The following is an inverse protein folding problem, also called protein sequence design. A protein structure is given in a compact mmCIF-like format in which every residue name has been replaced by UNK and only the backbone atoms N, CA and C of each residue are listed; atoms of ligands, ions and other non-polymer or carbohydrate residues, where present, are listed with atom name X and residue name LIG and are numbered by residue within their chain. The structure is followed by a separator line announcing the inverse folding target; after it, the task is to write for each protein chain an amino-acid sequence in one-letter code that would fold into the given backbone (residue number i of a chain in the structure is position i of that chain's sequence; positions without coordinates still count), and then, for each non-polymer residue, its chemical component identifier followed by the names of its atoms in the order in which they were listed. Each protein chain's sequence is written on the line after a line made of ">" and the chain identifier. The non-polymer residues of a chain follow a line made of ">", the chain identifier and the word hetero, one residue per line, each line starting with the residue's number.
data_IF_099681593427
#
_entry.id   IF_099681593427
#
_cell.length_a   1.000
_cell.length_b   1.000
_cell.length_c   1.000
_cell.angle_alpha   90.00
_cell.angle_beta   90.00
_cell.angle_gamma   90.00
#
_symmetry.space_group_name_H-M   'P 1'
#
loop_
_entity.id
_entity.type
_entity.pdbx_description
1 polymer ?
#
# COMPACT_ATOMS: atom_id res chain seq x y z
N UNK A 1 113.51 -136.62 62.21
CA UNK A 1 114.08 -137.81 63.44
C UNK A 1 115.55 -138.77 62.92
N UNK A 2 116.76 -138.10 63.49
CA UNK A 2 117.99 -138.59 62.59
C UNK A 2 118.53 -139.46 64.34
N UNK A 3 118.41 -140.76 63.99
CA UNK A 3 118.60 -142.11 64.58
C UNK A 3 120.01 -142.07 64.25
N UNK A 4 121.16 -141.71 65.12
CA UNK A 4 122.51 -141.91 64.69
C UNK A 4 123.17 -143.45 65.19
N UNK A 5 123.63 -144.13 63.75
CA UNK A 5 124.67 -145.27 64.06
C UNK A 5 125.49 -145.40 64.76
N UNK A 6 125.39 -146.22 65.63
CA UNK A 6 126.80 -146.35 66.54
C UNK A 6 127.90 -147.24 65.69
N UNK A 7 128.81 -146.73 65.13
CA UNK A 7 130.12 -147.51 64.67
C UNK A 7 130.36 -148.86 65.38
N UNK A 8 130.92 -149.90 65.64
CA UNK A 8 132.21 -151.03 65.95
C UNK A 8 133.04 -150.15 65.79
N UNK A 9 134.07 -150.60 67.15
CA UNK A 9 135.42 -150.19 68.10
C UNK A 9 136.31 -151.71 68.13
N UNK A 10 137.28 -150.84 67.36
CA UNK A 10 138.62 -152.18 67.39
C UNK A 10 139.85 -151.28 68.04
N UNK A 11 140.94 -152.26 68.48
CA UNK A 11 142.15 -151.85 69.59
C UNK A 11 142.89 -150.84 69.16
N UNK A 12 142.59 -150.08 68.26
CA UNK A 12 142.88 -148.38 67.80
C UNK A 12 142.28 -147.77 66.53
N UNK A 13 140.58 -147.70 66.81
CA UNK A 13 139.71 -146.84 65.58
C UNK A 13 138.66 -147.70 65.44
N UNK A 14 137.69 -146.87 64.89
CA UNK A 14 136.67 -147.33 64.02
C UNK A 14 137.05 -148.64 62.92
N UNK A 15 136.14 -149.36 62.95
CA UNK A 15 135.96 -150.80 62.35
C UNK A 15 136.07 -150.05 60.32
N UNK A 16 137.24 -150.30 59.92
CA UNK A 16 137.02 -149.80 58.53
C UNK A 16 136.47 -150.55 57.65
N UNK A 17 136.10 -152.14 57.63
CA UNK A 17 134.64 -152.43 56.75
C UNK A 17 133.86 -152.16 56.69
N UNK A 18 133.23 -151.80 58.14
CA UNK A 18 131.42 -150.78 58.49
C UNK A 18 131.49 -149.54 57.82
N UNK A 19 132.61 -148.63 58.33
CA UNK A 19 132.29 -147.01 58.05
C UNK A 19 132.45 -147.60 56.22
N UNK A 20 133.53 -148.39 55.71
CA UNK A 20 133.38 -148.36 54.26
C UNK A 20 131.77 -149.11 53.66
N UNK A 21 131.39 -149.97 53.96
CA UNK A 21 129.56 -150.52 53.91
C UNK A 21 129.31 -149.14 54.34
N UNK A 22 128.98 -148.59 55.21
CA UNK A 22 128.30 -147.22 55.72
C UNK A 22 128.28 -145.99 54.54
N UNK A 23 129.63 -145.85 54.28
CA UNK A 23 130.15 -144.33 53.55
C UNK A 23 129.13 -144.92 51.99
N UNK A 24 129.75 -146.27 51.71
CA UNK A 24 129.14 -146.69 50.25
C UNK A 24 127.28 -146.33 50.54
N UNK A 25 126.68 -146.86 51.62
CA UNK A 25 125.05 -146.57 51.53
C UNK A 25 124.56 -145.44 52.13
N UNK A 26 125.30 -145.19 52.60
CA UNK A 26 125.07 -143.49 52.50
C UNK A 26 125.61 -142.08 50.90
N UNK A 27 126.55 -142.89 50.38
CA UNK A 27 126.51 -142.32 48.99
C UNK A 27 125.80 -142.58 48.06
N UNK A 28 125.52 -143.74 48.40
CA UNK A 28 124.16 -144.60 47.29
C UNK A 28 122.99 -143.52 47.58
N UNK A 29 122.62 -143.67 49.05
CA UNK A 29 120.98 -142.57 49.31
C UNK A 29 121.09 -141.54 48.87
N UNK A 30 122.78 -140.63 49.06
CA UNK A 30 122.78 -139.10 48.31
C UNK A 30 122.87 -139.22 47.03
N UNK A 31 122.95 -140.42 46.05
CA UNK A 31 122.99 -140.28 44.35
C UNK A 31 121.36 -140.40 44.37
N UNK A 32 121.01 -141.35 44.96
CA UNK A 32 119.74 -141.44 45.03
C UNK A 32 118.27 -140.15 45.14
N UNK A 33 118.94 -139.79 46.45
CA UNK A 33 118.25 -138.40 46.85
C UNK A 33 118.46 -137.07 46.00
N UNK A 34 119.41 -137.17 45.29
CA UNK A 34 119.96 -136.30 44.30
C UNK A 34 118.89 -136.62 42.91
N UNK A 35 119.22 -137.97 42.34
CA UNK A 35 118.30 -138.04 41.54
C UNK A 35 116.81 -137.99 41.41
N UNK A 36 116.18 -137.95 42.87
CA UNK A 36 114.82 -138.23 43.32
C UNK A 36 114.78 -136.68 43.00
N UNK A 37 115.69 -135.63 43.87
CA UNK A 37 115.41 -134.28 43.87
C UNK A 37 115.34 -134.20 42.60
N UNK A 38 116.47 -134.21 41.32
CA UNK A 38 116.41 -133.90 39.95
C UNK A 38 114.92 -133.92 39.58
N UNK A 39 114.78 -135.34 39.10
CA UNK A 39 113.73 -135.62 38.84
C UNK A 39 111.92 -135.03 38.96
N UNK A 40 112.21 -134.58 40.83
CA UNK A 40 111.04 -133.52 41.12
C UNK A 40 110.95 -132.35 40.91
N UNK A 41 112.46 -132.32 40.21
CA UNK A 41 112.58 -130.58 39.90
C UNK A 41 112.35 -130.49 38.72
N UNK A 42 112.39 -131.56 37.60
CA UNK A 42 111.59 -131.74 35.98
C UNK A 42 110.38 -131.74 36.10
N UNK A 43 109.84 -132.50 37.12
CA UNK A 43 108.59 -132.71 37.43
C UNK A 43 107.65 -131.24 37.98
N UNK A 44 108.55 -130.46 38.98
CA UNK A 44 107.73 -128.94 39.31
C UNK A 44 107.85 -128.36 37.78
N UNK A 45 109.28 -128.06 37.45
CA UNK A 45 109.19 -127.35 36.04
C UNK A 45 108.32 -127.80 35.05
N UNK A 46 108.10 -128.92 34.74
CA UNK A 46 107.17 -129.16 33.86
C UNK A 46 105.76 -128.82 34.49
N UNK A 47 105.68 -129.07 35.65
CA UNK A 47 103.79 -128.56 36.16
C UNK A 47 103.87 -127.07 36.41
N UNK A 48 104.89 -126.30 36.01
CA UNK A 48 105.10 -124.82 36.33
C UNK A 48 104.75 -124.83 35.04
N UNK A 49 105.61 -124.68 33.85
CA UNK A 49 105.27 -124.80 32.70
C UNK A 49 103.65 -125.31 32.56
N UNK A 50 103.38 -126.20 32.54
CA UNK A 50 101.56 -126.46 32.13
C UNK A 50 100.71 -125.79 33.00
N UNK A 51 101.36 -125.44 34.08
CA UNK A 51 100.24 -124.11 35.22
C UNK A 51 100.56 -122.45 34.29
N UNK A 52 101.51 -122.31 33.74
CA UNK A 52 101.97 -120.70 33.03
C UNK A 52 101.00 -121.11 31.51
N UNK A 53 101.28 -122.33 30.81
CA UNK A 53 100.26 -122.29 29.60
C UNK A 53 98.73 -122.56 30.17
N UNK A 54 98.03 -122.97 31.55
CA UNK A 54 97.35 -122.98 31.58
C UNK A 54 96.49 -121.75 32.07
N UNK A 55 97.41 -121.00 32.75
CA UNK A 55 97.01 -119.03 32.89
C UNK A 55 97.22 -118.19 31.83
N UNK A 56 97.46 -118.70 30.57
CA UNK A 56 97.97 -117.96 29.29
C UNK A 56 96.23 -118.58 28.49
N UNK A 57 95.73 -119.77 28.39
CA UNK A 57 94.66 -120.16 27.62
C UNK A 57 93.78 -119.20 28.90
N UNK A 58 93.85 -119.35 30.07
CA UNK A 58 92.72 -118.51 30.74
C UNK A 58 92.91 -116.93 30.15
N UNK A 59 93.95 -116.53 30.31
CA UNK A 59 94.12 -115.20 30.03
C UNK A 59 93.52 -115.01 28.75
N UNK A 60 94.05 -115.92 27.53
CA UNK A 60 93.15 -115.56 26.02
C UNK A 60 91.94 -115.66 25.85
N UNK A 61 90.98 -117.02 26.79
CA UNK A 61 89.60 -117.20 26.94
C UNK A 61 89.10 -116.13 27.68
N UNK A 62 89.76 -114.95 28.99
CA UNK A 62 89.16 -114.00 29.41
C UNK A 62 89.03 -113.15 28.19
N UNK A 63 90.00 -112.85 27.87
CA UNK A 63 90.48 -111.52 26.46
C UNK A 63 89.39 -111.94 25.49
N UNK A 64 89.31 -112.95 24.88
CA UNK A 64 88.57 -113.49 24.07
C UNK A 64 86.43 -113.04 24.84
N UNK A 65 86.17 -113.53 25.74
CA UNK A 65 84.65 -113.46 26.08
C UNK A 65 84.36 -111.95 26.42
N UNK A 66 85.73 -111.47 26.56
CA UNK A 66 85.63 -109.92 26.78
C UNK A 66 85.16 -109.39 25.77
N UNK A 67 86.37 -109.26 24.55
CA UNK A 67 85.67 -109.03 23.03
C UNK A 67 84.69 -109.60 22.92
N UNK A 68 83.83 -110.41 22.83
CA UNK A 68 82.55 -111.19 22.15
C UNK A 68 81.64 -110.73 23.06
N UNK A 69 81.67 -110.28 25.04
CA UNK A 69 80.55 -109.73 25.15
C UNK A 69 80.63 -108.41 24.90
N UNK A 70 81.96 -107.23 24.37
CA UNK A 70 81.79 -106.21 23.68
C UNK A 70 81.00 -106.16 22.23
N UNK A 71 81.37 -107.04 21.75
CA UNK A 71 80.94 -107.13 20.46
C UNK A 71 79.45 -107.63 20.33
N UNK A 72 79.40 -108.29 21.02
CA UNK A 72 78.00 -108.73 21.72
C UNK A 72 76.90 -107.60 21.96
N UNK A 73 77.36 -106.52 22.62
CA UNK A 73 77.22 -105.27 23.18
C UNK A 73 76.71 -104.16 22.36
N UNK A 74 78.07 -104.24 20.89
CA UNK A 74 77.97 -103.27 20.03
C UNK A 74 76.77 -103.91 19.14
N UNK A 75 76.76 -105.64 18.76
CA UNK A 75 75.90 -106.01 17.92
C UNK A 75 74.68 -106.41 17.98
N UNK A 76 74.33 -106.02 19.76
CA UNK A 76 72.85 -106.04 20.04
C UNK A 76 72.27 -104.75 19.30
N UNK A 77 71.29 -105.30 18.66
CA UNK A 77 70.49 -104.58 17.59
C UNK A 77 69.57 -103.43 19.62
N UNK A 78 69.35 -102.38 19.04
CA UNK A 78 68.82 -101.28 20.05
C UNK A 78 68.01 -102.56 20.41
N UNK A 79 67.62 -102.59 21.83
CA UNK A 79 66.59 -103.51 22.04
C UNK A 79 64.82 -102.89 22.25
N UNK A 80 63.95 -103.88 22.14
CA UNK A 80 62.54 -102.73 22.08
C UNK A 80 62.49 -101.67 23.41
N UNK A 81 63.57 -101.95 24.62
CA UNK A 81 63.13 -101.08 25.30
C UNK A 81 64.41 -99.77 24.96
N UNK A 82 65.35 -99.91 24.42
CA UNK A 82 66.13 -98.70 23.96
C UNK A 82 65.40 -98.01 23.05
N UNK A 83 64.34 -98.20 22.37
CA UNK A 83 64.08 -97.60 21.07
C UNK A 83 62.25 -97.36 22.08
N UNK A 84 61.92 -97.81 22.80
CA UNK A 84 61.32 -97.78 23.92
C UNK A 84 61.12 -95.99 24.24
N UNK A 85 62.24 -96.32 24.97
CA UNK A 85 63.25 -94.74 25.69
C UNK A 85 63.34 -94.12 24.62
N UNK A 86 63.76 -94.10 23.27
CA UNK A 86 63.75 -93.12 22.38
C UNK A 86 62.39 -92.64 22.10
N UNK A 87 61.49 -93.40 21.35
CA UNK A 87 60.41 -93.28 21.26
C UNK A 87 59.88 -92.07 22.09
N UNK A 88 60.06 -92.56 23.42
CA UNK A 88 59.65 -91.93 24.84
C UNK A 88 60.01 -90.16 24.99
N UNK A 89 61.22 -90.31 24.39
CA UNK A 89 61.83 -88.86 24.49
C UNK A 89 61.37 -88.46 23.35
N UNK A 90 61.50 -88.58 22.79
CA UNK A 90 60.49 -88.01 20.80
C UNK A 90 59.79 -87.63 21.33
N UNK A 91 57.94 -88.44 21.80
CA UNK A 91 56.88 -88.24 22.48
C UNK A 91 56.83 -86.95 23.16
N UNK A 92 57.66 -87.04 24.20
CA UNK A 92 58.33 -85.99 25.50
C UNK A 92 58.60 -84.48 24.69
N UNK A 93 59.29 -84.34 23.60
CA UNK A 93 59.96 -83.35 22.98
C UNK A 93 59.06 -83.15 22.08
N UNK A 94 57.83 -83.65 21.36
CA UNK A 94 57.36 -82.86 20.44
C UNK A 94 55.62 -82.60 21.56
N UNK A 95 55.35 -83.26 22.35
CA UNK A 95 54.35 -82.63 23.60
C UNK A 95 54.88 -81.58 23.67
N UNK A 96 55.94 -81.31 24.40
CA UNK A 96 56.90 -80.23 24.48
C UNK A 96 56.96 -78.77 23.43
N UNK A 97 57.24 -79.22 22.00
CA UNK A 97 57.09 -78.55 21.12
C UNK A 97 55.79 -78.00 20.79
N UNK A 98 54.76 -78.99 20.71
CA UNK A 98 53.26 -78.82 20.56
C UNK A 98 52.32 -78.06 21.75
N UNK A 99 53.20 -78.15 23.06
CA UNK A 99 52.98 -77.27 24.03
C UNK A 99 53.25 -75.55 23.83
N UNK A 100 54.40 -75.65 23.45
CA UNK A 100 55.23 -74.15 23.01
C UNK A 100 54.71 -73.79 21.74
N UNK A 101 53.92 -74.34 21.09
CA UNK A 101 53.74 -73.82 19.54
C UNK A 101 51.76 -73.22 20.38
N UNK A 102 51.25 -74.47 20.60
CA UNK A 102 50.27 -73.84 21.24
C UNK A 102 50.00 -72.64 22.20
N UNK A 103 50.94 -72.28 22.59
CA UNK A 103 51.02 -71.19 24.35
C UNK A 103 51.55 -70.40 22.78
N UNK A 104 52.40 -70.07 21.84
CA UNK A 104 52.91 -68.86 21.18
C UNK A 104 51.79 -68.30 20.36
N UNK A 105 50.88 -69.41 19.58
CA UNK A 105 49.59 -69.35 18.60
C UNK A 105 48.51 -68.46 19.88
N UNK A 106 48.25 -68.89 20.92
CA UNK A 106 47.40 -68.36 22.20
C UNK A 106 47.97 -66.84 22.16
N UNK A 107 49.51 -66.55 22.74
CA UNK A 107 49.69 -64.93 22.59
C UNK A 107 49.85 -64.63 21.49
N UNK A 108 50.06 -65.43 20.11
CA UNK A 108 49.81 -64.21 19.00
C UNK A 108 48.26 -64.08 19.14
N UNK A 109 47.76 -64.67 18.86
CA UNK A 109 45.93 -64.61 19.00
C UNK A 109 46.06 -63.45 19.79
N UNK A 110 46.33 -63.41 21.40
CA UNK A 110 45.78 -62.33 22.19
C UNK A 110 46.47 -61.14 21.73
N UNK A 111 47.61 -61.33 21.28
CA UNK A 111 48.02 -59.28 20.91
C UNK A 111 46.95 -59.07 19.52
N UNK A 112 46.62 -59.89 18.45
CA UNK A 112 45.89 -59.54 17.08
C UNK A 112 44.75 -58.92 18.03
N UNK A 113 43.88 -59.96 18.73
CA UNK A 113 42.91 -59.32 18.90
C UNK A 113 42.58 -58.20 20.16
N UNK A 114 43.97 -57.90 20.76
CA UNK A 114 44.16 -56.49 21.28
C UNK A 114 44.43 -55.75 20.58
N UNK A 115 45.40 -56.05 19.25
CA UNK A 115 45.08 -54.40 18.38
C UNK A 115 44.17 -54.17 17.47
N UNK A 116 43.17 -55.63 17.38
CA UNK A 116 41.90 -55.15 16.51
C UNK A 116 41.11 -54.74 17.00
N UNK A 117 40.69 -54.30 18.60
CA UNK A 117 40.42 -53.63 19.88
C UNK A 117 40.42 -52.56 19.41
N UNK A 118 41.82 -52.37 19.54
CA UNK A 118 42.01 -50.90 20.20
C UNK A 118 41.85 -50.25 18.60
N UNK A 119 42.00 -50.59 17.87
CA UNK A 119 42.10 -50.49 16.19
C UNK A 119 40.74 -49.65 15.69
N UNK A 120 39.52 -50.68 16.45
CA UNK A 120 38.48 -50.77 16.28
C UNK A 120 37.70 -49.81 17.25
N UNK A 121 37.94 -49.55 18.44
CA UNK A 121 38.30 -48.45 19.55
C UNK A 121 38.51 -47.09 18.72
N UNK A 122 39.47 -46.79 18.38
CA UNK A 122 39.98 -45.89 17.87
C UNK A 122 39.45 -45.07 16.46
N UNK A 123 38.68 -46.13 15.99
CA UNK A 123 38.12 -45.78 14.69
C UNK A 123 36.54 -45.56 15.18
N UNK A 124 35.42 -45.99 15.92
CA UNK A 124 34.48 -45.48 16.80
C UNK A 124 34.60 -44.49 16.76
N UNK A 125 35.73 -43.97 17.68
CA UNK A 125 35.51 -42.14 18.56
C UNK A 125 36.55 -41.53 17.22
N UNK A 126 37.10 -41.67 16.39
CA UNK A 126 37.01 -40.96 15.31
C UNK A 126 36.06 -40.74 14.61
N UNK A 127 34.77 -41.46 14.39
CA UNK A 127 33.16 -41.69 13.67
C UNK A 127 33.16 -40.86 14.25
N UNK A 128 32.44 -41.01 15.93
CA UNK A 128 31.71 -40.44 16.43
C UNK A 128 31.97 -38.62 16.67
N UNK A 129 34.12 -38.29 16.54
CA UNK A 129 33.95 -36.76 16.84
C UNK A 129 33.31 -35.95 15.43
N UNK A 130 33.85 -37.18 13.90
CA UNK A 130 33.10 -36.66 12.87
C UNK A 130 31.79 -36.27 12.90
N UNK A 131 31.11 -37.04 13.93
CA UNK A 131 29.65 -37.38 13.75
C UNK A 131 29.29 -35.65 14.52
N UNK A 132 29.63 -35.54 15.84
CA UNK A 132 29.23 -34.27 16.24
C UNK A 132 29.89 -33.05 15.64
N UNK A 133 30.94 -33.27 15.05
CA UNK A 133 31.49 -32.06 13.84
C UNK A 133 30.35 -32.17 12.81
N UNK A 134 30.26 -32.66 12.31
CA UNK A 134 29.36 -32.63 11.22
C UNK A 134 27.76 -32.48 11.63
N UNK A 135 27.74 -32.54 12.60
CA UNK A 135 26.24 -32.03 13.64
C UNK A 135 26.29 -30.76 13.78
N UNK A 136 26.96 -30.22 14.39
CA UNK A 136 27.59 -28.95 15.39
C UNK A 136 27.75 -27.87 14.05
N UNK A 137 28.04 -28.18 12.73
CA UNK A 137 28.38 -27.29 11.50
C UNK A 137 27.31 -27.32 11.15
N UNK A 138 26.29 -27.85 10.83
CA UNK A 138 25.29 -28.05 10.26
C UNK A 138 23.92 -27.26 10.90
N UNK A 139 23.77 -27.42 12.77
CA UNK A 139 23.30 -26.92 13.13
C UNK A 139 23.50 -25.60 13.19
N UNK A 140 25.10 -25.04 13.38
CA UNK A 140 25.35 -23.21 13.30
C UNK A 140 24.89 -23.24 12.06
N UNK A 141 24.84 -23.53 10.93
CA UNK A 141 24.54 -23.29 9.57
C UNK A 141 22.98 -22.77 9.68
N UNK A 142 21.77 -23.90 9.98
CA UNK A 142 20.83 -23.84 10.19
C UNK A 142 20.51 -22.69 10.90
N UNK A 143 20.80 -22.55 12.46
CA UNK A 143 20.50 -21.28 13.27
C UNK A 143 21.14 -19.58 12.53
N UNK A 144 22.17 -19.96 11.39
CA UNK A 144 22.27 -18.68 10.55
C UNK A 144 21.48 -18.30 9.76
N UNK A 145 21.29 -19.40 8.93
CA UNK A 145 20.19 -19.33 7.40
C UNK A 145 18.73 -19.08 8.23
N UNK A 146 18.37 -19.27 9.34
CA UNK A 146 17.27 -19.00 10.24
C UNK A 146 16.95 -17.59 10.42
N UNK A 147 18.28 -17.34 11.19
CA UNK A 147 18.46 -15.76 11.42
C UNK A 147 18.41 -14.78 10.31
N UNK A 148 19.24 -14.90 9.49
CA UNK A 148 19.10 -14.52 8.43
C UNK A 148 17.68 -14.56 7.38
N UNK A 149 16.96 -15.32 7.62
CA UNK A 149 15.94 -15.67 6.89
C UNK A 149 14.79 -14.38 7.97
N UNK A 150 15.28 -14.14 8.87
CA UNK A 150 14.19 -13.18 9.98
C UNK A 150 14.54 -11.87 9.87
N UNK A 151 15.79 -11.66 10.08
CA UNK A 151 16.32 -10.45 9.31
C UNK A 151 15.71 -9.42 8.33
N UNK A 152 16.03 -10.46 6.89
CA UNK A 152 15.61 -10.20 5.94
C UNK A 152 13.76 -10.05 6.03
N UNK A 153 13.14 -10.88 6.89
CA UNK A 153 11.67 -10.52 6.69
C UNK A 153 11.45 -9.20 8.24
N UNK A 154 11.82 -9.00 8.74
CA UNK A 154 11.95 -7.99 9.98
C UNK A 154 12.38 -6.42 8.56
N UNK A 155 13.20 -6.41 7.81
CA UNK A 155 13.47 -5.74 7.28
C UNK A 155 12.26 -5.41 5.85
N UNK A 156 11.91 -6.43 5.24
CA UNK A 156 10.63 -6.48 4.31
C UNK A 156 9.66 -5.87 5.46
N UNK A 157 9.13 -6.06 6.56
CA UNK A 157 8.06 -5.31 7.06
C UNK A 157 8.28 -3.71 7.56
N UNK A 158 9.75 -3.55 7.90
CA UNK A 158 10.07 -2.09 7.95
C UNK A 158 9.94 -1.52 7.20
N UNK A 159 10.19 -2.15 5.72
CA UNK A 159 10.11 -1.05 4.88
C UNK A 159 9.07 -1.02 4.17
N UNK A 160 7.63 -2.18 4.14
CA UNK A 160 6.20 -1.78 4.06
C UNK A 160 5.73 -1.07 4.96
N UNK A 161 6.09 -0.97 6.31
CA UNK A 161 5.06 -0.34 7.28
C UNK A 161 5.67 0.93 6.92
N UNK A 162 6.97 1.39 7.01
CA UNK A 162 7.71 3.02 6.29
C UNK A 162 6.62 3.38 5.05
N UNK A 163 6.27 2.57 3.98
CA UNK A 163 6.18 2.55 2.50
C UNK A 163 4.21 2.46 2.94
N UNK A 164 3.69 1.88 3.86
CA UNK A 164 2.18 2.02 4.18
C UNK A 164 1.67 3.51 4.82
N UNK A 165 3.15 3.44 5.72
CA UNK A 165 2.69 4.82 6.75
C UNK A 165 3.19 6.19 5.90
N UNK A 166 4.00 6.35 4.63
CA UNK A 166 4.13 7.21 3.80
C UNK A 166 2.92 7.62 2.74
N UNK A 167 2.31 6.34 2.31
CA UNK A 167 1.37 6.73 1.47
C UNK A 167 -0.19 6.99 1.97
N UNK A 168 -0.16 6.64 3.52
CA UNK A 168 -1.38 7.07 4.32
C UNK A 168 -1.43 8.79 4.48
N UNK A 169 0.06 8.74 4.72
CA UNK A 169 0.19 10.28 5.16
C UNK A 169 0.15 11.10 3.56
N UNK A 170 0.46 10.49 2.27
CA UNK A 170 0.03 11.57 0.82
C UNK A 170 -1.23 11.38 0.78
N UNK A 171 -2.22 10.63 0.96
CA UNK A 171 -3.54 9.80 0.92
C UNK A 171 -4.37 11.09 1.95
N UNK A 172 -4.05 10.93 3.24
CA UNK A 172 -4.46 11.81 4.18
C UNK A 172 -4.24 13.13 3.45
N UNK A 173 -3.25 14.12 3.15
CA UNK A 173 -3.04 15.47 2.58
C UNK A 173 -3.72 15.28 1.76
N UNK A 174 -3.76 14.69 0.25
CA UNK A 174 -4.39 14.44 -0.48
C UNK A 174 -5.79 15.21 0.03
N UNK A 175 -6.31 14.32 0.61
CA UNK A 175 -7.84 14.77 1.09
C UNK A 175 -7.82 16.09 1.84
N UNK A 176 -7.00 16.03 2.82
CA UNK A 176 -7.15 17.51 3.06
C UNK A 176 -7.12 18.34 2.27
N UNK A 177 -6.46 18.48 1.39
CA UNK A 177 -5.92 19.77 0.14
C UNK A 177 -7.20 19.71 -0.24
N UNK A 178 -8.04 18.58 -1.00
CA UNK A 178 -9.20 18.48 -0.94
C UNK A 178 -10.41 19.30 -1.02
N UNK A 179 -10.37 19.33 0.37
CA UNK A 179 -11.78 19.23 1.22
C UNK A 179 -11.27 21.21 1.19
N UNK A 180 -10.34 21.42 1.80
CA UNK A 180 -9.79 22.55 1.72
C UNK A 180 -9.99 23.52 0.70
N UNK A 181 -9.70 23.03 -0.66
CA UNK A 181 -10.18 23.53 -2.44
C UNK A 181 -11.29 23.93 -2.21
N UNK A 182 -12.49 22.85 -1.69
CA UNK A 182 -13.30 22.94 -2.00
C UNK A 182 -14.06 23.43 -0.81
N UNK A 183 -14.24 23.71 0.47
CA UNK A 183 -14.47 24.64 1.58
C UNK A 183 -14.02 26.04 0.99
N UNK A 184 -13.33 26.48 0.31
CA UNK A 184 -12.47 27.79 -0.34
C UNK A 184 -13.26 27.85 -1.48
N UNK A 185 -13.83 27.15 -2.42
CA UNK A 185 -14.73 27.17 -3.25
C UNK A 185 -16.14 27.64 -3.12
N UNK A 186 -16.40 26.95 -1.99
CA UNK A 186 -18.05 27.29 -1.19
C UNK A 186 -17.65 28.30 -0.68
N UNK A 187 -16.73 29.12 -0.11
CA UNK A 187 -16.97 30.63 0.38
C UNK A 187 -16.75 31.43 -0.66
N UNK A 188 -15.90 31.11 -1.93
CA UNK A 188 -16.17 31.82 -2.85
C UNK A 188 -17.32 32.00 -3.60
N UNK A 189 -18.36 31.54 -3.77
CA UNK A 189 -19.66 31.22 -4.31
C UNK A 189 -20.59 31.62 -3.23
N UNK A 190 -20.11 31.28 -2.24
CA UNK A 190 -21.10 32.62 -1.44
C UNK A 190 -21.04 33.30 -1.10
N UNK A 191 -19.68 34.37 -1.70
CA UNK A 191 -19.43 35.54 -1.12
C UNK A 191 -19.73 36.28 -2.35
N UNK A 192 -19.97 35.30 -3.71
CA UNK A 192 -20.39 36.03 -5.15
C UNK A 192 -21.58 35.77 -5.10
N UNK A 193 -22.26 35.32 -4.56
CA UNK A 193 -23.97 35.13 -4.04
C UNK A 193 -24.10 36.44 -3.36
N UNK A 194 -23.42 36.19 -2.06
CA UNK A 194 -24.03 37.56 -1.69
C UNK A 194 -23.72 38.96 -1.99
N UNK A 195 -22.22 39.09 -2.82
CA UNK A 195 -22.52 40.55 -3.31
C UNK A 195 -23.67 40.26 -4.60
N UNK A 196 -23.97 39.61 -5.83
CA UNK A 196 -24.95 39.79 -6.30
C UNK A 196 -26.66 39.45 -5.46
N UNK A 197 -26.42 39.38 -4.36
CA UNK A 197 -27.67 39.69 -3.54
C UNK A 197 -27.87 41.22 -3.26
N UNK A 198 -26.78 41.47 -2.90
CA UNK A 198 -26.40 43.33 -2.21
C UNK A 198 -26.58 43.85 -3.18
N UNK A 199 -25.56 44.02 -4.52
CA UNK A 199 -25.95 44.59 -5.59
C UNK A 199 -27.40 44.75 -6.34
N UNK A 200 -27.77 43.46 -6.49
CA UNK A 200 -29.78 43.30 -6.81
C UNK A 200 -30.89 44.03 -5.44
N UNK A 201 -30.47 43.83 -5.02
CA UNK A 201 -31.32 44.54 -3.19
C UNK A 201 -30.96 46.23 -3.38
N UNK A 202 -29.91 47.18 -3.66
CA UNK A 202 -29.07 48.19 -4.02
C UNK A 202 -30.09 48.57 -5.45
N UNK A 203 -30.19 48.28 -6.23
CA UNK A 203 -30.54 48.45 -7.66
C UNK A 203 -32.21 48.33 -7.48
N UNK A 204 -32.62 47.60 -6.61
CA UNK A 204 -34.00 47.15 -6.25
C UNK A 204 -34.50 48.49 -5.52
N UNK A 205 -33.70 48.61 -4.38
CA UNK A 205 -33.64 50.02 -3.74
C UNK A 205 -33.68 51.39 -4.53
N UNK A 206 -32.69 51.65 -5.19
CA UNK A 206 -32.56 52.78 -5.79
C UNK A 206 -33.95 52.87 -7.18
N UNK A 207 -34.22 51.76 -7.53
CA UNK A 207 -35.45 51.77 -8.15
C UNK A 207 -36.95 52.32 -7.71
N UNK A 208 -36.89 51.85 -6.55
CA UNK A 208 -38.36 52.11 -5.80
C UNK A 208 -38.34 53.49 -5.18
N UNK A 209 -36.99 54.06 -5.09
CA UNK A 209 -36.63 55.19 -4.34
C UNK A 209 -36.85 56.57 -5.53
N UNK A 210 -36.45 55.85 -7.03
CA UNK A 210 -36.97 56.91 -8.59
C UNK A 210 -38.40 56.95 -8.70
N UNK A 211 -38.90 55.42 -8.20
CA UNK A 211 -40.40 55.46 -8.67
C UNK A 211 -41.39 56.45 -7.31
N UNK A 212 -40.63 56.53 -6.24
CA UNK A 212 -41.45 57.38 -4.72
C UNK A 212 -41.24 58.62 -5.29
N UNK A 213 -39.79 58.80 -5.79
CA UNK A 213 -39.47 60.34 -5.62
C UNK A 213 -40.72 61.12 -7.29
N UNK A 214 -40.62 59.90 -8.45
CA UNK A 214 -41.64 60.53 -9.59
C UNK A 214 -42.96 60.55 -8.78
N UNK A 215 -43.51 59.48 -8.23
CA UNK A 215 -44.76 59.50 -7.61
C UNK A 215 -44.93 60.77 -7.02
N UNK A 216 -44.35 60.94 -5.68
CA UNK A 216 -44.12 62.16 -5.54
C UNK A 216 -44.07 63.75 -6.22
N UNK A 217 -43.32 63.36 -7.69
CA UNK A 217 -43.22 64.75 -7.77
C UNK A 217 -44.74 65.18 -8.60
N UNK A 218 -45.10 63.53 -9.00
CA UNK A 218 -46.21 63.92 -10.09
C UNK A 218 -47.53 64.12 -8.94
N UNK A 219 -47.90 64.02 -7.71
CA UNK A 219 -48.61 64.46 -6.79
C UNK A 219 -48.48 65.95 -6.47
N UNK A 220 -47.46 66.49 -6.24
CA UNK A 220 -46.76 67.68 -6.68
C UNK A 220 -47.62 68.81 -7.48
N UNK A 221 -47.17 68.54 -8.87
CA UNK A 221 -47.62 69.04 -9.63
C UNK A 221 -49.14 68.75 -10.27
N UNK A 222 -49.84 67.71 -9.59
CA UNK A 222 -51.32 67.56 -9.10
C UNK A 222 -51.63 68.57 -8.54
N UNK A 223 -51.56 68.07 -7.31
CA UNK A 223 -51.64 69.51 -6.12
C UNK A 223 -51.74 70.99 -6.80
N UNK A 224 -50.39 71.60 -7.31
CA UNK A 224 -50.50 72.49 -8.04
C UNK A 224 -51.26 73.14 -9.41
N UNK A 225 -51.56 71.87 -10.17
CA UNK A 225 -52.47 72.31 -11.08
C UNK A 225 -53.83 72.38 -10.11
N UNK A 226 -53.90 71.66 -9.15
CA UNK A 226 -55.50 71.47 -8.65
C UNK A 226 -55.85 73.16 -8.05
N UNK A 227 -54.56 73.74 -7.52
CA UNK A 227 -54.74 75.22 -6.83
C UNK A 227 -55.06 76.25 -7.84
N UNK A 228 -53.75 75.87 -8.69
CA UNK A 228 -53.97 77.00 -10.13
C UNK A 228 -55.48 77.02 -10.43
N UNK A 229 -55.88 75.67 -10.89
CA UNK A 229 -57.28 75.73 -11.25
C UNK A 229 -58.94 76.18 -10.40
N UNK A 230 -58.29 76.09 -9.39
CA UNK A 230 -59.36 76.79 -8.27
C UNK A 230 -59.09 78.32 -7.85
N UNK A 231 -57.70 78.78 -8.07
CA UNK A 231 -57.74 80.02 -8.48
C UNK A 231 -58.38 81.01 -9.16
N UNK A 232 -57.85 79.91 -10.89
CA UNK A 232 -58.44 80.30 -11.75
C UNK A 232 -60.30 80.25 -11.53
N UNK A 233 -60.80 79.34 -11.14
CA UNK A 233 -62.29 79.22 -11.02
C UNK A 233 -62.81 80.39 -10.02
N UNK A 234 -61.83 80.80 -9.46
CA UNK A 234 -62.27 81.90 -7.95
C UNK A 234 -62.08 83.18 -8.87
N UNK A 235 -61.20 83.55 -9.75
CA UNK A 235 -60.93 84.82 -10.35
C UNK A 235 -61.91 84.71 -11.52
N UNK A 236 -62.18 83.94 -12.29
CA UNK A 236 -63.58 83.66 -13.38
C UNK A 236 -64.77 84.18 -12.55
N UNK A 237 -65.20 83.03 -10.75
CA UNK A 237 -66.38 83.60 -10.64
C UNK A 237 -66.30 85.16 -10.19
N UNK A 238 -65.63 85.82 -9.42
CA UNK A 238 -65.69 86.96 -9.03
C UNK A 238 -65.85 88.29 -10.19
N UNK A 239 -65.22 88.06 -11.38
CA UNK A 239 -65.14 88.69 -12.80
C UNK A 239 -66.03 88.26 -13.11
N UNK A 240 -67.03 87.15 -13.09
CA UNK A 240 -68.63 87.27 -13.33
C UNK A 240 -69.89 88.07 -12.51
N UNK A 241 -69.32 87.65 -11.27
CA UNK A 241 -70.05 88.38 -10.01
C UNK A 241 -69.88 90.14 -10.30
N UNK A 242 -68.79 90.79 -10.67
CA UNK A 242 -68.46 91.84 -10.83
C UNK A 242 -68.53 92.34 -12.35
N UNK A 243 -69.05 91.11 -13.41
CA UNK A 243 -69.54 91.68 -14.42
C UNK A 243 -71.44 92.10 -14.56
N UNK A 244 -72.31 91.10 -13.75
CA UNK A 244 -73.10 90.86 -13.00
C UNK A 244 -73.68 92.31 -12.57
N UNK A 245 -73.06 92.60 -11.21
CA UNK A 245 -72.86 93.70 -10.52
C UNK A 245 -72.82 94.71 -11.56
N UNK A 246 -71.97 95.34 -12.26
CA UNK A 246 -72.32 96.71 -12.94
C UNK A 246 -73.35 96.20 -13.93
N UNK A 247 -73.37 95.06 -15.04
CA UNK A 247 -74.66 94.87 -15.77
C UNK A 247 -75.83 95.50 -14.97
N UNK A 248 -76.11 94.94 -13.43
CA UNK A 248 -77.08 95.38 -12.57
C UNK A 248 -76.73 97.02 -12.24
N UNK A 249 -76.22 97.46 -11.89
CA UNK A 249 -76.03 98.71 -11.74
C UNK A 249 -76.09 99.79 -13.03
N UNK A 250 -75.67 99.34 -14.27
CA UNK A 250 -75.82 100.10 -15.45
C UNK A 250 -77.37 99.87 -15.85
N UNK A 251 -78.05 98.72 -15.40
CA UNK A 251 -79.83 98.89 -15.67
C UNK A 251 -80.46 99.47 -14.75
N UNK A 252 -80.21 99.33 -13.59
CA UNK A 252 -80.98 100.43 -12.15
C UNK A 252 -80.70 102.02 -13.22
N UNK A 253 -79.67 102.05 -13.22
CA UNK A 253 -78.98 103.52 -13.63
C UNK A 253 -80.25 103.96 -15.10
N UNK A 254 -80.33 102.98 -15.67
CA UNK A 254 -80.83 103.10 -16.73
C UNK A 254 -82.54 103.22 -16.84
N UNK A 255 -82.95 102.07 -15.94
CA UNK A 255 -84.12 102.67 -15.13
C UNK A 255 -84.85 103.81 -14.63
N UNK A 256 -83.44 104.41 -13.57
CA UNK A 256 -83.62 105.82 -13.00
C UNK A 256 -83.70 106.82 -13.83
N UNK A 257 -82.71 106.71 -15.05
CA UNK A 257 -82.70 108.00 -15.48
C UNK A 257 -84.27 108.33 -16.59
N UNK A 258 -84.67 106.59 -16.98
CA UNK A 258 -85.91 106.41 -17.75
C UNK A 258 -86.96 107.02 -16.70
N UNK A 259 -87.45 106.57 -15.66
CA UNK A 259 -88.14 107.37 -14.71
C UNK A 259 -88.43 108.71 -14.52
N UNK A 260 -86.90 109.39 -14.24
CA UNK A 260 -86.68 110.90 -14.33
C UNK A 260 -86.87 111.80 -15.54
N UNK A 261 -86.56 110.68 -16.79
CA UNK A 261 -87.24 111.27 -17.89
C UNK A 261 -88.74 111.18 -17.95
N UNK A 262 -89.59 110.07 -17.84
CA UNK A 262 -91.08 110.37 -17.48
C UNK A 262 -91.41 110.82 -16.82
N UNK A 263 -90.73 111.30 -15.15
CA UNK A 263 -91.66 112.22 -14.93
C UNK A 263 -91.19 113.47 -14.97
N UNK A 264 -90.18 114.02 -15.78
CA UNK A 264 -89.95 114.98 -16.61
C UNK A 264 -90.63 115.50 -17.48
N UNK A 265 -91.36 114.55 -18.42
CA UNK A 265 -92.20 114.41 -19.79
C UNK A 265 -93.75 114.46 -18.89
N UNK A 266 -93.95 114.16 -17.64
CA UNK A 266 -95.07 113.87 -16.95
C UNK A 266 -95.27 115.76 -16.37
N UNK A 267 -94.45 116.22 -16.06
CA UNK A 267 -94.05 117.45 -15.45
C UNK A 267 -94.68 118.58 -16.34
N UNK A 268 -93.67 118.53 -17.34
CA UNK A 268 -93.52 119.28 -18.89
C UNK A 268 -94.95 119.35 -19.28
N UNK A 269 -95.85 117.99 -19.57
CA UNK A 269 -96.88 117.95 -20.23
C UNK A 269 -98.31 118.22 -19.06
N UNK A 270 -97.89 118.19 -17.74
CA UNK A 270 -98.94 118.58 -16.77
C UNK A 270 -98.87 120.45 -16.71
N UNK A 271 -97.44 121.14 -17.42
CA UNK A 271 -97.25 121.90 -17.24
C UNK A 271 -98.28 122.51 -18.55
N UNK A 272 -97.68 121.85 -19.74
CA UNK A 272 -98.50 122.35 -20.87
C UNK A 272 -100.14 122.35 -20.82
N UNK A 273 -100.72 121.23 -20.20
CA UNK A 273 -101.60 121.20 -19.89
C UNK A 273 -102.46 122.36 -18.74
N UNK A 274 -101.72 122.55 -17.87
CA UNK A 274 -102.21 123.86 -17.40
C UNK A 274 -101.75 125.16 -18.01
N UNK A 275 -101.30 125.03 -19.04
CA UNK A 275 -100.90 126.26 -19.79
C UNK A 275 -101.95 126.76 -20.60
N UNK A 276 -102.46 125.28 -21.54
CA UNK A 276 -103.49 124.81 -22.30
C UNK A 276 -104.64 125.47 -21.07
N UNK A 277 -104.78 125.01 -20.76
CA UNK A 277 -106.13 124.88 -19.23
C UNK A 277 -106.09 126.65 -19.27
N UNK A 278 -104.81 126.91 -18.47
CA UNK A 278 -105.19 128.73 -18.40
C UNK A 278 -105.84 129.31 -19.67
N UNK A 279 -105.10 128.90 -21.21
CA UNK A 279 -105.20 129.38 -22.21
C UNK A 279 -106.89 129.11 -22.31
N UNK A 280 -107.36 127.83 -22.03
CA UNK A 280 -108.65 127.99 -22.65
C UNK A 280 -109.80 128.85 -21.54
N UNK A 281 -109.23 128.95 -20.35
CA UNK A 281 -109.85 129.74 -19.64
C UNK A 281 -109.59 131.55 -19.34
N UNK A 282 -108.23 132.09 -20.19
CA UNK A 282 -108.27 133.07 -20.52
C UNK A 282 -109.14 133.46 -21.57
N UNK A 283 -109.12 132.24 -22.44
CA UNK A 283 -110.10 132.60 -23.88
C UNK A 283 -111.97 132.62 -23.58
N UNK A 284 -111.69 131.79 -22.84
CA UNK A 284 -113.31 131.33 -21.83
C UNK A 284 -113.49 133.16 -21.29
N UNK A 285 -112.63 133.50 -20.45
CA UNK A 285 -113.19 135.28 -19.45
C UNK A 285 -112.51 135.80 -20.67
N UNK A 286 -112.09 135.53 -22.01
CA UNK A 286 -111.74 136.88 -22.92
C UNK A 286 -113.30 136.81 -23.81
N UNK A 287 -113.72 135.67 -23.84
CA UNK A 287 -115.33 135.22 -24.53
C UNK A 287 -116.28 135.55 -23.50
N UNK A 288 -116.23 135.49 -21.83
CA UNK A 288 -117.62 136.51 -21.00
C UNK A 288 -117.31 138.10 -21.37
N UNK A 289 -115.90 138.35 -21.47
CA UNK A 289 -115.69 139.59 -21.74
C UNK A 289 -116.15 140.31 -22.79
N UNK A 290 -116.03 139.81 -23.99
CA UNK A 290 -116.51 139.88 -24.87
C UNK A 290 -118.33 139.63 -24.95
N UNK A 291 -118.01 139.06 -24.73
CA UNK A 291 -120.19 138.29 -24.55
C UNK A 291 -120.52 139.60 -23.39
N UNK A 292 -119.98 139.57 -22.37
CA UNK A 292 -120.21 141.27 -21.99
C UNK A 292 -120.24 142.85 -23.03
N UNK A 293 -119.94 142.91 -23.57
CA UNK A 293 -119.27 143.95 -24.39
C UNK A 293 -119.96 143.94 -25.54
N UNK A 294 -120.67 142.98 -26.06
CA UNK A 294 -120.99 142.74 -26.97
C UNK A 294 -122.88 142.49 -26.96
N UNK A 295 -122.75 141.84 -25.60
CA UNK A 295 -124.37 142.46 -25.25
C UNK A 295 -124.71 144.16 -24.91
N UNK A 296 -124.27 144.58 -24.68
CA UNK A 296 -124.37 146.06 -25.12
C UNK A 296 -124.10 146.91 -26.69
N UNK A 297 -123.97 146.00 -27.74
CA UNK A 297 -124.18 146.13 -28.98
C UNK A 297 -124.53 144.88 -29.70
N UNK A 298 -125.18 144.82 -30.37
CA UNK A 298 -125.90 143.94 -31.51
C UNK A 298 -124.82 142.50 -32.18
N UNK A 299 -125.79 141.19 -31.50
CA UNK A 299 -126.02 140.15 -32.56
C UNK A 299 -124.93 139.21 -33.40
N UNK A 300 -125.90 138.14 -32.59
CA UNK A 300 -125.60 136.58 -33.84
C UNK A 300 -124.51 135.98 -33.87
N UNK A 301 -124.15 134.66 -33.57
CA UNK A 301 -124.17 133.90 -34.57
C UNK A 301 -123.06 132.89 -34.95
N UNK A 302 -123.14 131.75 -35.12
CA UNK A 302 -121.73 130.56 -35.30
C UNK A 302 -121.64 129.98 -34.52
N UNK A 303 -121.14 128.73 -34.44
CA UNK A 303 -121.54 127.47 -35.16
C UNK A 303 -121.16 126.10 -34.83
N UNK A 304 -121.74 125.02 -34.68
CA UNK A 304 -121.64 124.01 -33.58
C UNK A 304 -121.02 122.58 -35.14
N UNK A 305 -120.26 121.57 -34.72
CA UNK A 305 -120.11 120.35 -35.11
C UNK A 305 -119.62 119.93 -36.55
N UNK A 306 -118.94 119.08 -36.78
CA UNK A 306 -118.24 118.04 -36.03
C UNK A 306 -117.37 117.07 -37.08
N UNK A 307 -116.63 116.26 -36.85
CA UNK A 307 -116.76 114.32 -37.56
C UNK A 307 -115.88 114.53 -38.55
N UNK A 308 -114.71 113.51 -38.20
CA UNK A 308 -114.24 112.91 -39.71
C UNK A 308 -112.96 112.10 -39.73
N UNK A 309 -112.72 111.18 -38.36
CA UNK A 309 -111.59 110.12 -38.55
C UNK A 309 -111.33 109.70 -39.44
N UNK A 310 -109.64 109.17 -40.11
CA UNK A 310 -109.28 108.06 -40.95
C UNK A 310 -107.86 108.04 -40.02
N UNK A 311 -107.35 106.79 -40.49
CA UNK A 311 -106.23 106.57 -40.12
C UNK A 311 -105.09 106.55 -41.32
N UNK A 312 -103.39 106.07 -40.73
CA UNK A 312 -102.66 105.42 -41.23
C UNK A 312 -101.86 104.68 -40.27
N UNK A 313 -100.87 103.60 -40.69
CA UNK A 313 -100.26 102.87 -41.99
C UNK A 313 -100.22 101.49 -41.28
N UNK A 314 -100.73 100.60 -42.56
CA UNK A 314 -99.59 99.16 -42.67
C UNK A 314 -97.92 99.09 -42.60
N UNK A 315 -98.15 97.60 -42.12
CA UNK A 315 -97.29 96.62 -42.99
C UNK A 315 -95.72 96.28 -42.80
N UNK A 316 -95.52 95.32 -42.07
CA UNK A 316 -94.90 94.22 -42.82
C UNK A 316 -94.40 93.13 -41.12
N UNK A 317 -95.14 92.24 -41.75
CA UNK A 317 -95.40 91.06 -40.65
C UNK A 317 -94.15 89.93 -41.20
N UNK A 318 -93.98 89.40 -40.15
CA UNK A 318 -93.64 88.38 -39.70
C UNK A 318 -93.29 87.03 -38.43
N UNK A 319 -94.71 86.95 -38.34
CA UNK A 319 -94.89 86.02 -36.85
C UNK A 319 -93.34 85.23 -36.65
N UNK A 320 -93.00 84.82 -35.79
CA UNK A 320 -93.41 84.33 -34.16
C UNK A 320 -94.24 82.23 -34.27
N UNK A 321 -93.87 81.77 -33.59
CA UNK A 321 -94.14 80.75 -33.01
C UNK A 321 -94.45 79.04 -34.35
N UNK A 322 -94.19 77.82 -33.90
CA UNK A 322 -94.26 77.42 -32.44
C UNK A 322 -93.50 75.91 -32.83
N UNK A 323 -92.74 75.17 -31.77
CA UNK A 323 -92.52 74.33 -30.74
C UNK A 323 -92.91 72.86 -31.73
N UNK A 324 -91.82 72.14 -31.30
CA UNK A 324 -92.01 70.18 -30.91
C UNK A 324 -92.64 69.24 -31.91
N UNK A 325 -91.24 68.34 -32.48
CA UNK A 325 -90.89 67.34 -31.69
C UNK A 325 -89.64 66.13 -32.34
N UNK A 326 -89.05 65.70 -30.96
CA UNK A 326 -88.43 64.03 -32.01
C UNK A 326 -87.18 64.57 -32.51
N UNK A 327 -86.13 64.16 -32.10
CA UNK A 327 -84.80 63.03 -32.25
C UNK A 327 -84.10 62.69 -33.52
N UNK A 328 -82.90 62.57 -33.35
CA UNK A 328 -82.18 61.64 -33.21
C UNK A 328 -80.55 61.83 -33.28
N UNK A 329 -79.97 60.29 -32.23
CA UNK A 329 -78.75 60.42 -31.87
C UNK A 329 -77.73 59.87 -33.24
N UNK A 330 -76.35 60.08 -33.01
CA UNK A 330 -74.80 59.92 -33.34
C UNK A 330 -74.68 59.52 -34.38
N UNK A 331 -73.55 60.28 -35.16
CA UNK A 331 -71.88 60.70 -34.96
C UNK A 331 -71.36 59.40 -35.64
N UNK A 332 -70.30 59.70 -36.16
CA UNK A 332 -68.98 58.74 -36.61
C UNK A 332 -68.06 59.19 -37.66
N UNK A 333 -67.11 60.37 -37.48
CA UNK A 333 -65.88 60.30 -38.13
C UNK A 333 -65.64 59.66 -39.71
N UNK A 334 -64.62 60.83 -39.85
CA UNK A 334 -63.71 61.01 -41.22
C UNK A 334 -62.21 60.50 -40.60
N UNK A 335 -61.10 60.41 -41.28
CA UNK A 335 -60.65 60.71 -42.53
C UNK A 335 -59.06 59.53 -42.63
N UNK A 336 -59.06 60.11 -44.12
CA UNK A 336 -57.54 59.02 -44.64
C UNK A 336 -56.10 59.06 -44.87
N UNK A 337 -55.81 58.49 -44.58
CA UNK A 337 -54.89 57.87 -45.55
C UNK A 337 -53.88 59.34 -46.19
N UNK A 338 -52.90 58.40 -46.79
CA UNK A 338 -51.60 57.62 -46.73
C UNK A 338 -50.38 58.02 -46.94
N UNK A 339 -48.97 57.48 -46.79
CA UNK A 339 -47.56 58.14 -47.75
C UNK A 339 -46.50 57.10 -47.84
N UNK A 340 -45.86 57.28 -48.25
CA UNK A 340 -45.11 55.95 -49.41
C UNK A 340 -43.43 55.78 -48.64
N UNK A 341 -43.26 54.51 -48.36
CA UNK A 341 -42.04 53.63 -48.64
C UNK A 341 -40.51 54.31 -49.11
N UNK A 342 -39.94 53.39 -48.86
CA UNK A 342 -39.20 52.04 -48.77
C UNK A 342 -38.05 51.51 -48.22
N UNK A 343 -37.80 50.04 -48.32
CA UNK A 343 -36.82 48.93 -48.63
C UNK A 343 -35.62 48.83 -47.39
N UNK A 344 -35.67 47.77 -46.83
CA UNK A 344 -34.88 45.98 -47.23
C UNK A 344 -34.21 45.77 -46.02
N UNK A 345 -34.30 44.43 -45.46
CA UNK A 345 -33.57 43.49 -46.46
C UNK A 345 -34.17 42.12 -45.34
N UNK A 346 -33.75 41.01 -46.07
CA UNK A 346 -33.71 39.61 -45.72
C UNK A 346 -33.47 38.85 -44.47
N UNK A 347 -33.83 38.06 -43.54
CA UNK A 347 -34.18 36.73 -44.43
C UNK A 347 -34.28 35.66 -43.40
N UNK A 348 -35.57 34.36 -44.37
CA UNK A 348 -36.15 33.52 -43.67
C UNK A 348 -35.57 32.23 -43.32
N UNK A 349 -35.50 31.78 -42.06
CA UNK A 349 -35.61 30.27 -41.66
C UNK A 349 -34.61 29.78 -41.62
N UNK A 350 -34.01 28.30 -40.83
CA UNK A 350 -34.01 26.98 -41.06
C UNK A 350 -33.55 26.41 -39.61
N UNK A 351 -34.32 25.02 -39.80
CA UNK A 351 -34.24 24.14 -38.94
C UNK A 351 -32.82 23.67 -37.48
N UNK A 352 -32.99 23.20 -36.55
CA UNK A 352 -33.76 22.35 -36.47
C UNK A 352 -33.79 21.96 -34.77
N UNK A 353 -34.75 21.28 -34.40
CA UNK A 353 -34.52 20.08 -32.73
C UNK A 353 -33.77 20.51 -31.55
N UNK A 354 -35.06 21.05 -30.41
CA UNK A 354 -34.49 20.73 -29.47
C UNK A 354 -34.44 19.38 -28.63
N UNK A 355 -33.06 18.58 -27.97
CA UNK A 355 -32.45 18.17 -27.32
C UNK A 355 -31.51 18.17 -26.52
N UNK A 356 -31.72 18.85 -24.98
CA UNK A 356 -30.19 18.43 -24.27
C UNK A 356 -30.46 18.63 -22.92
N UNK A 357 -30.66 17.63 -22.43
CA UNK A 357 -30.43 17.47 -20.37
C UNK A 357 -28.82 17.30 -20.39
N UNK A 358 -28.35 17.99 -19.36
CA UNK A 358 -26.86 17.24 -18.77
C UNK A 358 -27.14 16.16 -18.02
N UNK A 359 -26.24 14.71 -18.00
CA UNK A 359 -26.25 14.04 -17.09
C UNK A 359 -24.49 13.09 -17.21
N UNK A 360 -23.91 13.55 -15.74
CA UNK A 360 -22.86 12.65 -15.92
C UNK A 360 -21.93 12.25 -16.38
N UNK A 361 -20.45 12.17 -16.41
CA UNK A 361 -19.53 12.19 -16.85
C UNK A 361 -18.86 10.46 -16.12
N UNK A 362 -18.98 9.15 -16.25
CA UNK A 362 -18.48 7.97 -15.48
C UNK A 362 -17.52 7.99 -16.50
N UNK A 363 -15.88 7.90 -15.55
CA UNK A 363 -14.69 7.70 -15.88
C UNK A 363 -14.49 5.82 -15.83
N UNK A 364 -14.42 5.28 -17.44
CA UNK A 364 -13.94 4.21 -17.60
C UNK A 364 -12.35 3.97 -17.63
N UNK A 365 -11.68 3.00 -16.36
CA UNK A 365 -10.23 2.84 -16.68
C UNK A 365 -10.10 1.54 -17.48
N UNK A 366 -8.74 2.22 -18.40
CA UNK A 366 -8.21 0.94 -19.30
C UNK A 366 -7.63 -0.19 -18.02
N UNK A 367 -8.05 -1.06 -17.72
CA UNK A 367 -7.20 -2.21 -17.25
C UNK A 367 -6.45 -2.71 -18.53
N UNK A 368 -5.04 -3.09 -18.37
CA UNK A 368 -4.36 -3.56 -19.02
C UNK A 368 -4.04 -4.80 -18.23
N UNK A 369 -4.44 -6.14 -18.83
CA UNK A 369 -4.45 -7.74 -18.29
C UNK A 369 -3.35 -7.94 -20.06
N UNK A 370 -2.39 -8.54 -19.21
CA UNK A 370 -1.09 -9.20 -19.70
C UNK A 370 -2.02 -10.60 -20.15
N UNK A 371 -1.75 -11.21 -21.07
CA UNK A 371 -1.88 -12.12 -21.72
C UNK A 371 -0.71 -13.06 -22.17
N UNK A 372 -0.33 -13.73 -21.34
CA UNK A 372 0.79 -15.04 -21.43
C UNK A 372 0.80 -15.91 -22.61
N UNK A 373 0.99 -15.77 -24.00
CA UNK A 373 1.00 -16.69 -24.86
C UNK A 373 2.37 -17.39 -24.67
N UNK A 374 1.98 -18.61 -24.66
CA UNK A 374 3.07 -20.09 -24.79
C UNK A 374 2.91 -20.45 -25.93
N UNK A 375 4.21 -20.08 -26.54
CA UNK A 375 4.11 -20.96 -28.08
C UNK A 375 5.77 -21.62 -28.33
N UNK A 376 5.43 -23.13 -28.15
CA UNK A 376 6.51 -24.11 -28.15
C UNK A 376 7.13 -23.65 -30.14
N UNK A 377 8.76 -23.70 -30.49
CA UNK A 377 9.00 -24.28 -31.20
C UNK A 377 10.85 -23.73 -31.04
N UNK A 378 11.05 -25.45 -30.82
CA UNK A 378 13.05 -24.98 -31.55
C UNK A 378 12.25 -25.71 -32.59
N UNK A 379 13.48 -26.46 -33.73
CA UNK A 379 15.11 -25.78 -33.50
C UNK A 379 15.58 -25.24 -34.93
N UNK A 380 17.04 -24.74 -34.63
CA UNK A 380 17.36 -25.09 -35.71
C UNK A 380 18.94 -24.72 -35.55
N UNK A 381 19.84 -26.01 -35.38
CA UNK A 381 21.44 -25.31 -35.12
C UNK A 381 21.79 -24.28 -36.63
N UNK A 382 22.65 -23.35 -36.39
CA UNK A 382 24.15 -23.62 -37.11
C UNK A 382 25.29 -22.85 -36.21
N UNK A 383 26.23 -23.61 -36.89
CA UNK A 383 27.71 -23.09 -36.39
C UNK A 383 28.08 -21.60 -37.53
N UNK A 384 28.97 -20.75 -36.68
CA UNK A 384 29.94 -19.83 -37.62
C UNK A 384 30.76 -19.40 -36.26
N UNK A 385 32.10 -20.13 -35.90
CA UNK A 385 33.23 -19.82 -36.28
C UNK A 385 33.64 -17.89 -36.53
N UNK A 386 34.45 -17.82 -35.53
CA UNK A 386 35.75 -16.88 -35.37
C UNK A 386 35.24 -15.24 -35.19
N UNK A 387 35.81 -14.96 -33.83
CA UNK A 387 36.93 -14.28 -33.96
C UNK A 387 37.54 -13.25 -32.70
N UNK A 388 38.81 -13.85 -31.96
CA UNK A 388 39.59 -13.69 -31.31
C UNK A 388 40.05 -11.85 -31.88
N UNK A 389 39.93 -11.56 -30.48
CA UNK A 389 40.28 -10.13 -30.19
C UNK A 389 39.56 -9.36 -29.18
N UNK A 390 40.07 -9.06 -27.62
CA UNK A 390 41.58 -8.39 -27.44
C UNK A 390 41.52 -8.80 -26.01
N UNK A 391 42.89 -8.73 -25.60
CA UNK A 391 43.58 -8.20 -24.00
C UNK A 391 43.32 -7.04 -23.64
N UNK A 392 43.47 -6.66 -22.25
CA UNK A 392 43.47 -5.25 -21.79
C UNK A 392 45.07 -5.84 -20.75
N UNK A 393 46.12 -5.13 -21.05
CA UNK A 393 47.02 -5.00 -20.37
C UNK A 393 46.78 -5.09 -18.55
N UNK A 394 47.75 -5.58 -17.99
CA UNK A 394 48.14 -5.56 -16.70
C UNK A 394 49.65 -4.56 -17.14
N UNK A 395 50.10 -4.03 -16.44
CA UNK A 395 51.03 -3.86 -15.81
C UNK A 395 50.98 -2.06 -15.20
N UNK A 396 50.96 -2.56 -13.47
CA UNK A 396 51.50 -1.73 -12.74
C UNK A 396 53.19 -1.81 -12.27
N UNK A 397 53.64 -0.82 -12.09
CA UNK A 397 54.20 -0.30 -11.01
C UNK A 397 54.62 1.41 -10.50
N UNK A 398 54.51 1.30 -9.45
CA UNK A 398 55.22 2.79 -8.99
C UNK A 398 56.04 2.45 -8.31
N UNK A 399 57.54 3.73 -7.80
CA UNK A 399 58.15 3.52 -6.77
C UNK A 399 58.91 2.63 -6.17
N UNK A 400 60.33 2.12 -6.28
CA UNK A 400 61.35 2.76 -5.13
C UNK A 400 62.87 2.34 -6.47
#
# INVERSE_FOLDING_TARGET
>A
MSDAPAFRTVLRGYDPAEVDRRHGELSTALVQARQEAADRTIEASQLQQANARLRQDLDAQAKKVAALEEAQRKAAAPSFADLGERIGTILTLADEEAAEMRRTAAEEAETVRGAATIEAGETRAAADRYAEEVRGTADAEAKRVVEKARQHADTILDDADREASARREEGEAFYESQRARAAAAAADFEATLGQRREAAAQEFSAQMAQQEKALSDAQQRAESLSAEAEQALRQARAEAEALLAGARQESEALVTAAREKAERIRRDSERELAAATARRDSITAQLSNVRQMLSTLGGAAMAESLVGEAAPPTEQATSQAEQAAQQPAATGAQQQSAGQQPAEQQASGKQETADQAPADQESSDQESSDQESSDQQEPASQETSGKQSKQPKQGARPGR
#
